data_IF_463934079877
#
_entry.id   IF_463934079877
#
_cell.length_a   1.000
_cell.length_b   1.000
_cell.length_c   1.000
_cell.angle_alpha   90.00
_cell.angle_beta   90.00
_cell.angle_gamma   90.00
#
_symmetry.space_group_name_H-M   'P 1'
#
loop_
_entity.id
_entity.type
_entity.pdbx_description
1 polymer ?
#
# COMPACT_ATOMS: atom_id res chain seq x y z
N UNK A 1 -7.03 23.53 -56.46
CA UNK A 1 -7.57 23.04 -55.24
C UNK A 1 -7.26 21.89 -54.31
N UNK A 2 -6.10 21.15 -54.33
CA UNK A 2 -5.85 20.03 -54.12
C UNK A 2 -4.49 20.25 -52.19
N UNK A 3 -4.08 21.14 -52.45
CA UNK A 3 -2.78 21.25 -51.33
C UNK A 3 -3.41 21.92 -50.23
N UNK A 4 -4.46 22.61 -50.28
CA UNK A 4 -4.72 23.62 -48.81
C UNK A 4 -5.33 22.27 -48.06
N UNK A 5 -6.67 21.72 -48.64
CA UNK A 5 -7.30 20.38 -47.68
C UNK A 5 -6.33 19.50 -47.07
N UNK A 6 -4.89 19.31 -47.61
CA UNK A 6 -4.25 18.28 -47.06
C UNK A 6 -3.84 18.68 -45.78
N UNK A 7 -3.44 20.40 -45.58
CA UNK A 7 -2.75 20.52 -44.47
C UNK A 7 -3.76 21.04 -43.68
N UNK A 8 -5.50 21.59 -44.25
CA UNK A 8 -6.20 21.54 -42.78
C UNK A 8 -6.36 20.28 -42.17
N UNK A 9 -6.41 18.74 -42.96
CA UNK A 9 -6.73 17.60 -41.99
C UNK A 9 -5.66 16.96 -41.34
N UNK A 10 -4.01 17.43 -41.31
CA UNK A 10 -3.00 17.26 -40.87
C UNK A 10 -3.09 18.21 -39.66
N UNK A 11 -3.66 19.35 -39.78
CA UNK A 11 -4.11 20.13 -38.95
C UNK A 11 -4.73 19.58 -37.48
N UNK A 12 -6.29 19.10 -38.25
CA UNK A 12 -6.98 19.04 -37.69
C UNK A 12 -6.74 17.67 -36.59
N UNK A 13 -5.92 16.83 -37.18
CA UNK A 13 -5.51 15.44 -36.24
C UNK A 13 -4.58 15.67 -35.96
N UNK A 14 -3.58 16.81 -36.04
CA UNK A 14 -2.56 16.92 -35.01
C UNK A 14 -3.45 17.85 -33.65
N UNK A 15 -4.24 18.31 -33.58
CA UNK A 15 -5.17 19.21 -32.37
C UNK A 15 -5.85 17.98 -31.70
N UNK A 16 -6.45 17.17 -32.61
CA UNK A 16 -7.63 15.78 -31.76
C UNK A 16 -6.65 14.95 -31.14
N UNK A 17 -4.90 14.57 -31.09
CA UNK A 17 -3.89 13.65 -30.76
C UNK A 17 -3.89 14.24 -29.58
N UNK A 18 -3.63 15.99 -29.54
CA UNK A 18 -2.69 16.58 -28.66
C UNK A 18 -4.25 16.56 -27.05
N UNK A 19 -4.97 16.71 -27.61
CA UNK A 19 -6.29 17.00 -26.62
C UNK A 19 -6.73 15.82 -26.37
N UNK A 20 -6.04 14.30 -26.49
CA UNK A 20 -6.40 12.92 -25.61
C UNK A 20 -4.77 12.76 -25.09
N UNK A 21 -4.23 13.48 -25.21
CA UNK A 21 -3.22 13.33 -23.76
C UNK A 21 -3.57 14.20 -22.55
N UNK A 22 -3.73 15.60 -22.68
CA UNK A 22 -4.48 16.43 -21.75
C UNK A 22 -5.36 15.34 -20.90
N UNK A 23 -6.28 14.35 -20.79
CA UNK A 23 -6.72 13.64 -20.36
C UNK A 23 -6.32 12.09 -19.51
N UNK A 24 -4.88 11.94 -19.08
CA UNK A 24 -4.36 11.58 -18.35
C UNK A 24 -4.61 12.12 -17.21
N UNK A 25 -5.94 11.66 -16.34
CA UNK A 25 -5.65 12.01 -15.24
C UNK A 25 -5.04 11.02 -14.32
N UNK A 26 -3.75 11.83 -13.67
CA UNK A 26 -3.25 10.81 -13.28
C UNK A 26 -3.98 10.10 -11.62
N UNK A 27 -4.09 9.25 -11.40
CA UNK A 27 -4.30 8.82 -9.89
C UNK A 27 -4.37 9.58 -8.87
N UNK A 28 -4.68 10.67 -8.66
CA UNK A 28 -4.59 11.41 -7.71
C UNK A 28 -4.30 10.70 -6.29
N UNK A 29 -2.88 10.62 -6.35
CA UNK A 29 -2.15 9.73 -4.51
C UNK A 29 -3.14 10.96 -3.78
N UNK A 30 -3.90 10.02 -2.91
CA UNK A 30 -4.94 10.95 -2.04
C UNK A 30 -3.35 11.68 -1.30
N UNK A 31 -3.45 13.17 -1.36
CA UNK A 31 -3.02 14.23 -0.42
C UNK A 31 -3.24 14.32 1.24
N UNK A 32 -2.05 12.93 1.06
CA UNK A 32 -2.05 12.45 2.48
C UNK A 32 -1.65 13.28 3.19
N UNK A 33 -1.02 13.99 4.96
CA UNK A 33 0.11 14.68 5.34
C UNK A 33 1.65 14.06 5.27
N UNK A 34 2.17 15.30 4.78
CA UNK A 34 3.78 15.18 4.66
C UNK A 34 3.97 15.08 6.05
N UNK A 35 4.15 14.63 6.66
CA UNK A 35 5.28 14.43 8.02
C UNK A 35 6.59 13.42 7.89
N UNK A 36 8.02 14.08 7.42
CA UNK A 36 8.69 13.25 7.09
C UNK A 36 9.20 12.40 8.62
N UNK A 37 9.01 12.86 9.38
CA UNK A 37 9.57 12.14 10.53
C UNK A 37 9.11 10.76 10.65
N UNK A 38 7.85 10.89 10.62
CA UNK A 38 6.48 9.55 10.62
C UNK A 38 6.93 8.86 9.11
N UNK A 39 7.29 9.65 8.53
CA UNK A 39 7.41 8.38 6.98
C UNK A 39 8.86 7.62 7.09
N UNK A 40 9.95 8.43 7.94
CA UNK A 40 11.10 7.53 7.97
C UNK A 40 11.08 6.80 9.53
N UNK A 41 10.06 7.16 10.46
CA UNK A 41 9.83 6.20 11.54
C UNK A 41 8.78 4.90 11.04
N UNK A 42 7.84 4.58 9.99
CA UNK A 42 6.96 3.90 9.53
C UNK A 42 7.82 2.98 8.96
N UNK A 43 8.55 3.62 8.29
CA UNK A 43 9.55 2.82 6.96
C UNK A 43 10.24 2.03 7.70
N UNK A 44 10.86 2.21 8.92
CA UNK A 44 11.81 1.25 9.88
C UNK A 44 10.43 0.25 11.01
N UNK A 45 9.61 0.61 11.31
CA UNK A 45 8.74 -0.15 11.92
C UNK A 45 8.12 -1.35 11.00
N UNK A 46 7.46 -0.61 9.84
CA UNK A 46 7.15 -1.83 8.66
C UNK A 46 8.74 -2.90 7.95
N UNK A 47 9.49 -2.21 7.81
CA UNK A 47 10.36 -3.17 7.74
C UNK A 47 10.92 -4.13 8.57
N UNK A 48 10.91 -4.15 9.96
CA UNK A 48 10.88 -5.00 11.53
C UNK A 48 9.65 -5.79 11.22
N UNK A 49 8.41 -5.73 10.96
CA UNK A 49 7.13 -6.22 10.88
C UNK A 49 7.05 -7.01 9.34
N UNK A 50 7.24 -6.49 8.85
CA UNK A 50 7.33 -7.38 7.50
C UNK A 50 8.46 -8.51 7.17
N UNK A 51 9.80 -7.99 7.80
CA UNK A 51 10.53 -9.15 8.10
C UNK A 51 10.02 -10.61 9.07
N UNK A 52 9.81 -10.15 9.74
CA UNK A 52 8.67 -11.04 11.48
C UNK A 52 7.91 -11.76 10.63
N UNK A 53 6.75 -11.12 9.50
CA UNK A 53 5.96 -12.07 8.89
C UNK A 53 6.66 -12.89 8.06
N UNK A 54 7.55 -12.44 7.52
CA UNK A 54 8.76 -13.01 6.16
C UNK A 54 9.04 -14.57 6.96
N UNK A 55 9.56 -14.44 8.17
CA UNK A 55 10.35 -15.32 9.18
C UNK A 55 8.64 -16.30 9.32
N UNK A 56 8.66 -15.56 10.11
CA UNK A 56 6.93 -16.18 10.78
C UNK A 56 6.04 -17.07 9.83
N UNK A 57 5.89 -17.30 8.27
CA UNK A 57 5.20 -17.60 7.53
C UNK A 57 6.07 -18.49 7.08
N UNK A 58 7.49 -18.62 6.96
CA UNK A 58 8.71 -19.36 5.91
C UNK A 58 8.27 -21.23 7.21
N UNK A 59 7.50 -22.16 6.52
CA UNK A 59 7.07 -23.27 6.96
C UNK A 59 5.76 -23.50 7.24
N UNK A 60 4.73 -22.49 7.21
CA UNK A 60 3.59 -22.71 7.56
C UNK A 60 2.73 -22.90 5.72
N UNK A 61 3.59 -22.91 5.00
CA UNK A 61 2.56 -22.99 4.04
C UNK A 61 2.66 -24.67 3.20
N UNK A 62 3.37 -25.18 3.58
CA UNK A 62 4.15 -26.78 3.16
C UNK A 62 2.63 -27.43 2.74
N UNK A 63 1.39 -27.23 3.27
CA UNK A 63 -0.03 -28.08 3.03
C UNK A 63 -0.90 -27.68 1.91
N UNK A 64 -0.30 -25.80 1.12
CA UNK A 64 -0.73 -25.29 0.17
C UNK A 64 -0.47 -26.15 -0.97
N UNK A 65 -1.15 -25.42 -2.39
CA UNK A 65 -1.40 -26.16 -3.19
C UNK A 65 0.26 -25.14 -4.09
N UNK A 66 0.99 -25.29 -5.10
CA UNK A 66 1.49 -24.55 -5.43
C UNK A 66 1.64 -23.21 -5.64
N UNK A 67 0.19 -22.83 -6.59
CA UNK A 67 -0.12 -21.18 -6.87
C UNK A 67 -0.31 -20.74 -5.74
N UNK A 68 -1.14 -21.33 -4.64
CA UNK A 68 -1.23 -20.41 -3.42
C UNK A 68 -0.04 -20.23 -3.15
N UNK A 69 1.41 -21.53 -2.98
CA UNK A 69 2.58 -20.67 -2.14
C UNK A 69 3.39 -20.02 -2.71
N UNK A 70 2.97 -19.70 -4.17
CA UNK A 70 3.42 -18.61 -4.84
C UNK A 70 3.29 -17.27 -4.17
N UNK A 71 1.78 -16.96 -4.61
CA UNK A 71 0.79 -15.87 -4.13
C UNK A 71 1.41 -15.95 -2.51
N UNK A 72 1.25 -16.51 -1.77
CA UNK A 72 1.48 -15.99 -0.24
C UNK A 72 3.36 -15.47 0.04
N UNK A 73 3.97 -16.30 -0.80
CA UNK A 73 5.28 -16.21 -0.77
C UNK A 73 5.35 -14.41 -1.12
N UNK A 74 5.15 -14.13 -2.13
CA UNK A 74 4.70 -12.56 -2.68
C UNK A 74 4.81 -11.83 -1.75
N UNK A 75 3.32 -12.22 -1.26
CA UNK A 75 2.79 -10.97 -0.28
C UNK A 75 3.88 -11.05 0.72
N UNK A 76 4.13 -12.01 1.68
CA UNK A 76 5.22 -11.98 2.25
C UNK A 76 6.36 -11.38 1.99
N UNK A 77 7.09 -11.45 0.60
CA UNK A 77 8.18 -10.82 0.33
C UNK A 77 8.24 -9.23 0.86
N UNK A 78 9.40 -8.76 1.92
CA UNK A 78 9.52 -7.57 2.77
C UNK A 78 9.02 -6.63 2.09
N UNK A 79 10.08 -6.56 0.98
CA UNK A 79 9.83 -5.29 -0.10
C UNK A 79 8.79 -5.16 -0.65
N UNK A 80 8.10 -6.15 -1.47
CA UNK A 80 6.40 -5.93 -1.35
C UNK A 80 5.66 -5.70 -0.27
N UNK A 81 5.66 -5.85 0.86
CA UNK A 81 4.93 -5.59 1.99
C UNK A 81 5.22 -4.40 2.50
N UNK A 82 6.18 -3.89 2.57
CA UNK A 82 6.88 -2.16 3.06
C UNK A 82 5.97 -1.38 2.02
N UNK A 83 6.40 -1.99 0.25
CA UNK A 83 5.37 -1.09 -0.58
C UNK A 83 3.95 -0.73 -0.46
N UNK A 84 3.50 -1.93 -0.32
CA UNK A 84 2.07 -1.88 0.02
C UNK A 84 1.86 -0.96 0.89
N UNK A 85 2.89 -0.95 1.94
CA UNK A 85 2.53 0.28 3.45
C UNK A 85 2.69 1.33 2.89
N UNK A 86 3.40 1.82 1.78
CA UNK A 86 3.61 3.10 1.80
C UNK A 86 2.76 3.62 0.87
N UNK A 87 1.71 2.46 0.53
CA UNK A 87 0.43 3.27 -0.59
C UNK A 87 -0.69 3.20 0.25
N UNK A 88 -0.74 3.07 1.60
CA UNK A 88 -1.35 2.87 2.59
C UNK A 88 -2.38 4.40 3.56
N UNK A 89 -3.12 4.42 4.01
CA UNK A 89 -4.03 5.59 4.52
C UNK A 89 -3.23 5.40 5.77
N UNK A 90 -2.37 4.38 6.04
CA UNK A 90 -1.94 4.65 7.60
C UNK A 90 -0.51 5.36 7.12
N UNK A 91 0.53 5.46 6.11
CA UNK A 91 1.65 5.53 5.49
C UNK A 91 1.34 7.41 5.64
N UNK A 92 0.29 7.42 4.56
CA UNK A 92 -0.23 8.92 4.22
C UNK A 92 -1.34 9.48 5.10
N UNK A 93 -1.01 9.16 6.41
CA UNK A 93 -2.08 9.71 7.65
C UNK A 93 -3.34 10.03 6.77
N UNK A 94 -3.86 9.02 6.50
CA UNK A 94 -5.61 9.46 5.16
C UNK A 94 -6.67 9.30 6.30
N UNK A 95 -7.99 9.64 6.39
CA UNK A 95 -9.17 8.95 6.46
C UNK A 95 -9.26 8.97 8.07
N UNK A 96 -8.14 8.89 8.60
CA UNK A 96 -8.50 9.06 10.44
C UNK A 96 -7.76 10.24 10.78
N UNK A 97 -7.45 10.42 11.98
CA UNK A 97 -6.86 11.65 13.15
C UNK A 97 -5.09 10.83 12.99
N UNK A 98 -4.23 11.69 12.65
CA UNK A 98 -3.04 11.01 12.41
C UNK A 98 -2.38 10.43 13.43
N UNK A 99 -2.72 11.04 14.72
CA UNK A 99 -1.89 11.04 16.14
C UNK A 99 -2.39 9.12 16.44
N UNK A 100 -4.09 9.14 16.24
CA UNK A 100 -4.50 7.82 16.23
C UNK A 100 -4.22 6.87 15.23
N UNK A 101 -3.74 7.36 13.84
CA UNK A 101 -2.90 6.17 12.77
C UNK A 101 -1.62 5.80 13.54
N UNK A 102 -0.72 7.09 13.95
CA UNK A 102 0.48 6.87 14.62
C UNK A 102 0.47 5.81 15.47
N UNK A 103 -0.35 6.04 16.45
CA UNK A 103 -0.65 5.11 17.65
C UNK A 103 -0.64 3.50 17.41
N UNK A 104 -2.02 3.16 16.72
CA UNK A 104 -2.44 1.97 15.82
C UNK A 104 -0.97 1.23 15.17
N UNK A 105 0.12 1.87 14.30
CA UNK A 105 0.58 1.16 13.55
C UNK A 105 1.75 0.95 14.62
N UNK A 106 2.20 1.60 15.66
CA UNK A 106 3.40 1.89 16.28
C UNK A 106 3.27 0.36 17.63
N UNK A 107 2.00 0.11 18.04
CA UNK A 107 1.60 -0.58 18.68
C UNK A 107 1.26 -1.70 18.15
N UNK A 108 0.54 -1.86 16.94
CA UNK A 108 0.80 -3.34 16.26
C UNK A 108 2.02 -3.64 15.84
N UNK A 109 2.74 -2.95 14.87
CA UNK A 109 3.71 -2.99 14.62
C UNK A 109 5.15 -3.82 15.46
N UNK A 110 5.02 -3.20 16.89
CA UNK A 110 6.06 -3.54 18.08
C UNK A 110 5.25 -4.93 18.38
N UNK A 111 3.98 -4.50 19.02
CA UNK A 111 3.83 -6.16 19.55
C UNK A 111 3.89 -7.01 18.22
N UNK A 112 3.64 -6.94 17.10
CA UNK A 112 3.91 -8.33 16.04
C UNK A 112 5.52 -8.67 15.70
N UNK A 113 6.34 -7.52 15.99
CA UNK A 113 7.79 -7.72 16.08
C UNK A 113 8.21 -8.44 17.37
N UNK A 114 7.45 -8.36 18.46
CA UNK A 114 7.96 -9.35 20.06
C UNK A 114 7.08 -10.70 20.24
N UNK A 115 6.45 -10.71 19.45
CA UNK A 115 5.49 -12.15 19.46
C UNK A 115 6.08 -13.27 18.86
N UNK A 116 5.63 -14.46 19.56
CA UNK A 116 6.06 -15.69 18.79
C UNK A 116 5.23 -15.60 17.23
N UNK A 117 5.95 -16.63 16.71
CA UNK A 117 5.07 -17.40 15.10
C UNK A 117 3.88 -17.98 15.36
N UNK A 118 3.83 -18.70 16.57
CA UNK A 118 2.79 -19.48 16.95
C UNK A 118 1.53 -18.66 16.78
N UNK A 119 1.26 -17.60 17.78
CA UNK A 119 0.84 -16.35 17.77
C UNK A 119 0.31 -15.76 16.53
N UNK A 120 1.02 -15.07 15.65
CA UNK A 120 1.12 -14.31 14.41
C UNK A 120 0.46 -15.53 13.53
N UNK A 121 0.88 -16.91 13.34
CA UNK A 121 0.08 -17.75 12.76
C UNK A 121 -1.30 -17.98 12.65
N UNK A 122 -1.83 -17.89 13.97
CA UNK A 122 -3.34 -17.57 14.65
C UNK A 122 -3.90 -16.47 13.80
N UNK A 123 -3.57 -15.49 13.70
CA UNK A 123 -3.91 -14.48 13.07
C UNK A 123 -3.39 -12.85 13.89
N UNK A 124 -2.69 -12.15 13.11
CA UNK A 124 -1.87 -10.95 13.77
C UNK A 124 -3.18 -9.95 14.17
N UNK A 125 -4.43 -9.79 13.55
CA UNK A 125 -5.87 -8.93 14.09
C UNK A 125 -6.25 -9.47 15.51
N UNK A 126 -5.65 -10.57 16.30
CA UNK A 126 -6.52 -11.36 17.71
C UNK A 126 -4.79 -10.70 18.60
N UNK A 127 -4.10 -10.28 17.85
CA UNK A 127 -2.55 -9.91 18.51
C UNK A 127 -2.67 -8.75 19.83
N UNK A 128 -3.53 -7.67 18.92
CA UNK A 128 -3.80 -6.36 19.71
C UNK A 128 -5.08 -5.91 18.93
N UNK A 129 -5.56 -4.92 20.03
CA UNK A 129 -6.46 -3.76 19.51
C UNK A 129 -6.32 -2.86 18.31
N UNK A 130 -4.83 -2.55 18.47
CA UNK A 130 -4.10 -1.48 18.04
C UNK A 130 -3.81 -2.41 16.41
N UNK A 131 -3.66 -3.59 16.58
CA UNK A 131 -3.96 -3.94 15.06
C UNK A 131 -5.21 -3.77 13.95
N UNK A 132 -6.55 -4.35 15.15
CA UNK A 132 -8.02 -4.60 14.77
C UNK A 132 -7.86 -3.46 13.93
N UNK A 133 -7.89 -2.37 14.85
CA UNK A 133 -7.67 -0.68 14.75
C UNK A 133 -6.80 -0.09 13.35
N UNK A 134 -5.38 -0.66 13.23
CA UNK A 134 -5.15 -0.19 11.77
C UNK A 134 -5.58 -0.93 10.79
N UNK A 135 -6.06 -2.27 10.80
CA UNK A 135 -6.71 -2.89 9.53
C UNK A 135 -8.21 -1.67 8.92
N UNK A 136 -8.75 -1.85 10.71
CA UNK A 136 -10.26 -0.57 10.23
C UNK A 136 -10.26 0.42 9.29
N UNK A 137 -8.57 1.46 10.27
CA UNK A 137 -7.83 2.19 9.11
C UNK A 137 -7.56 2.11 7.53
N UNK A 138 -6.53 1.06 7.60
CA UNK A 138 -6.52 0.34 6.16
C UNK A 138 -7.65 0.43 5.37
N UNK A 139 -8.38 -0.02 5.77
CA UNK A 139 -10.30 -0.59 4.82
C UNK A 139 -10.77 0.52 4.39
N UNK A 140 -10.50 1.78 5.31
CA UNK A 140 -11.87 2.94 4.64
C UNK A 140 -11.02 3.08 2.96
N UNK A 141 -11.79 3.32 2.46
CA UNK A 141 -11.95 4.15 0.85
C UNK A 141 -11.96 4.91 1.07
N UNK A 142 -10.98 5.33 0.31
CA UNK A 142 -11.02 7.47 0.20
C UNK A 142 -12.39 7.51 -0.88
N UNK A 143 -13.46 7.80 -0.05
CA UNK A 143 -14.34 8.63 -0.62
C UNK A 143 -14.21 10.13 -0.87
N UNK A 144 -13.83 9.87 -2.31
CA UNK A 144 -14.11 11.08 -3.05
C UNK A 144 -15.86 11.67 -3.40
#
# INVERSE_FOLDING_TARGET
MRRNTLRISFFIFGIFFFLNLFFCKKISVSQGIQDDLWREESSELVSAYCQKLATCGEGSFSHLKDSSKTLVRERLNPAYCAEKFRRSNAYLLANENPETIKKAVRGCFQIVASETCEKIQKGVLKLSEDCSRLQAIQSKQNRN
#
